data_IF_055983378119
#
_entry.id   IF_055983378119
#
_cell.length_a   1.000
_cell.length_b   1.000
_cell.length_c   1.000
_cell.angle_alpha   90.00
_cell.angle_beta   90.00
_cell.angle_gamma   90.00
#
_symmetry.space_group_name_H-M   'P 1'
#
loop_
_entity.id
_entity.type
_entity.pdbx_description
1 polymer ?
#
# COMPACT_ATOMS: atom_id res chain seq x y z
N UNK A 1 5.61 26.69 5.18
CA UNK A 1 6.67 25.53 6.01
C UNK A 1 6.03 23.67 6.21
N UNK A 2 5.10 24.36 7.23
CA UNK A 2 4.47 22.91 7.65
C UNK A 2 3.51 21.91 6.78
N UNK A 3 3.02 22.48 5.51
CA UNK A 3 2.13 22.09 4.84
C UNK A 3 3.05 20.70 4.27
N UNK A 4 4.04 21.56 3.53
CA UNK A 4 5.37 20.74 2.53
C UNK A 4 5.76 19.41 3.63
N UNK A 5 5.97 19.38 5.36
CA UNK A 5 6.78 18.54 5.99
C UNK A 5 5.23 17.37 6.19
N UNK A 6 4.51 18.25 6.34
CA UNK A 6 2.67 17.05 6.22
C UNK A 6 2.86 15.95 5.36
N UNK A 7 3.34 16.73 4.02
CA UNK A 7 2.55 15.55 2.86
C UNK A 7 3.76 14.85 2.78
N UNK A 8 5.10 15.08 2.78
CA UNK A 8 6.22 14.10 2.80
C UNK A 8 6.30 13.44 3.70
N UNK A 9 5.02 13.33 4.88
CA UNK A 9 5.46 12.26 5.80
C UNK A 9 4.28 11.67 5.89
N UNK A 10 2.70 11.78 4.94
CA UNK A 10 1.95 11.21 4.69
C UNK A 10 2.30 10.48 3.37
N UNK A 11 3.12 10.95 2.54
CA UNK A 11 3.54 10.26 1.62
C UNK A 11 4.15 8.92 1.74
N UNK A 12 5.53 9.36 2.87
CA UNK A 12 6.57 8.49 3.78
C UNK A 12 5.70 7.27 4.59
N UNK A 13 4.47 7.30 4.79
CA UNK A 13 3.20 6.58 5.44
C UNK A 13 2.96 5.86 4.88
N UNK A 14 2.14 6.28 3.51
CA UNK A 14 1.24 5.38 2.55
C UNK A 14 2.18 4.41 1.76
N UNK A 15 3.35 4.84 1.83
CA UNK A 15 4.57 3.97 1.09
C UNK A 15 4.58 2.49 1.47
N UNK A 16 5.52 3.31 3.47
CA UNK A 16 5.11 1.64 4.40
C UNK A 16 4.29 0.85 4.16
N UNK A 17 2.64 1.40 4.63
CA UNK A 17 1.70 0.72 4.45
C UNK A 17 1.60 0.12 3.25
N UNK A 18 1.64 0.57 2.10
CA UNK A 18 1.49 0.07 1.06
C UNK A 18 2.19 -1.57 0.63
N UNK A 19 3.65 -1.02 1.52
CA UNK A 19 4.83 -2.42 0.89
C UNK A 19 4.23 -3.31 2.52
N UNK A 20 4.01 -2.75 2.77
CA UNK A 20 3.72 -4.23 4.08
C UNK A 20 2.08 -5.27 4.18
N UNK A 21 1.40 -3.78 3.06
CA UNK A 21 0.25 -5.19 2.73
C UNK A 21 0.36 -5.51 1.65
N UNK A 22 0.78 -5.17 0.97
CA UNK A 22 1.40 -6.17 -0.73
C UNK A 22 2.55 -7.27 -0.05
N UNK A 23 3.39 -6.84 1.16
CA UNK A 23 4.25 -8.17 1.62
C UNK A 23 2.66 -9.27 2.00
N UNK A 24 1.97 -8.79 3.10
CA UNK A 24 0.76 -10.00 3.45
C UNK A 24 0.45 -10.72 2.46
N UNK A 25 -0.06 -9.80 1.63
CA UNK A 25 -0.91 -10.59 -0.25
C UNK A 25 0.26 -11.88 -0.54
N UNK A 26 1.33 -11.15 -0.63
CA UNK A 26 2.42 -11.92 -1.51
C UNK A 26 2.64 -13.63 -0.50
N UNK A 27 2.73 -13.33 0.85
CA UNK A 27 2.87 -14.21 1.64
C UNK A 27 1.43 -14.98 1.82
N UNK A 28 0.25 -14.27 1.96
CA UNK A 28 -1.26 -15.10 1.65
C UNK A 28 -0.79 -16.14 0.81
N UNK A 29 -0.59 -15.31 -0.88
CA UNK A 29 -0.86 -16.02 -2.04
C UNK A 29 -0.27 -16.85 -2.17
N UNK A 30 1.44 -16.88 -2.28
CA UNK A 30 2.71 -17.24 -2.38
C UNK A 30 3.42 -18.41 -1.45
N UNK A 31 2.36 -18.40 -0.50
CA UNK A 31 2.86 -19.61 0.89
C UNK A 31 1.97 -20.11 1.41
N UNK A 32 1.04 -19.56 1.79
CA UNK A 32 -0.42 -19.58 2.58
C UNK A 32 -1.32 -20.79 1.27
N UNK A 33 -1.66 -20.41 0.47
CA UNK A 33 -2.27 -20.99 -0.46
C UNK A 33 -1.50 -22.33 -1.18
N UNK A 34 -0.35 -22.64 -1.54
CA UNK A 34 0.31 -23.81 -1.88
C UNK A 34 0.47 -24.02 -0.50
N UNK A 35 0.97 -23.85 0.89
CA UNK A 35 0.90 -24.56 1.97
C UNK A 35 -0.29 -25.42 1.93
N UNK A 36 -1.52 -24.60 1.79
CA UNK A 36 -2.86 -25.74 1.84
C UNK A 36 -3.28 -26.64 0.76
N UNK A 37 -2.87 -26.43 -0.53
CA UNK A 37 -3.23 -27.48 -1.64
C UNK A 37 -2.01 -28.15 -1.68
N UNK A 38 -0.60 -28.04 -1.78
CA UNK A 38 0.12 -28.78 -1.61
C UNK A 38 0.65 -29.70 -0.28
N UNK A 39 0.70 -29.39 0.43
CA UNK A 39 0.67 -30.05 1.72
C UNK A 39 -0.32 -29.99 2.82
N UNK A 40 -2.02 -29.25 2.57
CA UNK A 40 -2.90 -30.11 3.66
C UNK A 40 -3.13 -29.32 4.98
N UNK A 41 -2.42 -28.12 4.56
CA UNK A 41 -2.29 -27.22 5.75
C UNK A 41 -2.80 -26.10 6.06
N UNK A 42 -4.53 -25.81 5.91
CA UNK A 42 -5.02 -24.86 5.71
C UNK A 42 -4.95 -23.43 7.43
N UNK A 43 -4.12 -23.47 7.95
CA UNK A 43 -3.82 -23.45 9.33
C UNK A 43 -3.18 -22.05 8.77
N UNK A 44 -2.06 -21.97 7.93
CA UNK A 44 -1.55 -20.81 7.22
C UNK A 44 -2.81 -19.80 6.66
N UNK A 45 -3.47 -20.11 5.85
CA UNK A 45 -4.40 -19.10 5.26
C UNK A 45 -5.05 -18.69 6.25
N UNK A 46 -5.38 -19.42 7.51
CA UNK A 46 -6.62 -18.92 8.14
C UNK A 46 -5.81 -17.81 9.12
N UNK A 47 -5.11 -18.13 9.13
CA UNK A 47 -4.22 -16.81 9.82
C UNK A 47 -3.64 -16.07 9.09
N UNK A 48 -3.15 -16.05 7.90
CA UNK A 48 -2.55 -14.52 7.10
C UNK A 48 -3.97 -14.24 6.57
N UNK A 49 -4.81 -14.63 6.32
CA UNK A 49 -6.53 -13.72 5.35
C UNK A 49 -6.46 -12.62 6.51
N UNK A 50 -6.87 -12.66 7.76
CA UNK A 50 -7.14 -11.67 8.67
C UNK A 50 -6.05 -10.78 9.23
N UNK A 51 -4.93 -10.78 8.66
CA UNK A 51 -3.44 -10.60 8.92
C UNK A 51 -3.49 -9.48 7.67
N UNK A 52 -3.53 -10.22 6.57
CA UNK A 52 -3.90 -9.55 5.47
C UNK A 52 -5.26 -8.36 5.43
N UNK A 53 -6.17 -8.80 5.68
CA UNK A 53 -7.40 -8.16 5.55
C UNK A 53 -7.29 -7.14 6.66
N UNK A 54 -6.44 -6.87 8.01
CA UNK A 54 -6.36 -5.87 8.36
C UNK A 54 -5.25 -4.76 7.85
N UNK A 55 -4.25 -5.22 7.45
CA UNK A 55 -3.45 -4.47 6.58
C UNK A 55 -4.16 -3.49 5.38
N UNK A 56 -5.38 -4.01 4.64
CA UNK A 56 -5.63 -3.57 3.59
C UNK A 56 -6.47 -2.71 4.33
N UNK A 57 -7.55 -2.77 5.65
CA UNK A 57 -8.16 -1.67 5.77
C UNK A 57 -7.00 -0.57 6.44
N UNK A 58 -6.48 -0.75 7.12
CA UNK A 58 -5.23 0.15 7.27
C UNK A 58 -5.04 0.78 6.41
N UNK A 59 -4.40 0.23 5.29
CA UNK A 59 -3.41 1.04 3.67
C UNK A 59 -5.22 1.90 3.47
N UNK A 60 -6.11 0.62 3.41
CA UNK A 60 -7.33 1.87 2.53
C UNK A 60 -7.89 3.15 3.17
N UNK A 61 -7.98 3.05 4.43
CA UNK A 61 -8.13 4.47 5.27
C UNK A 61 -7.19 5.55 5.47
N UNK A 62 -5.41 5.57 5.14
CA UNK A 62 -5.10 6.36 4.88
C UNK A 62 -4.38 6.45 3.39
N UNK A 63 -5.01 5.81 2.66
CA UNK A 63 -5.25 6.07 0.72
C UNK A 63 -6.73 7.28 1.40
N UNK A 64 -7.63 6.76 1.50
CA UNK A 64 -9.06 7.62 1.54
C UNK A 64 -8.45 8.81 2.35
N UNK A 65 -7.80 9.31 3.41
CA UNK A 65 -7.22 10.28 4.30
C UNK A 65 -6.70 11.13 3.30
N UNK A 66 -5.56 10.64 2.53
CA UNK A 66 -4.71 11.12 1.64
C UNK A 66 -5.67 11.72 0.06
N UNK A 67 -6.91 11.30 0.34
CA UNK A 67 -7.51 11.62 -0.93
C UNK A 67 -8.32 12.56 -0.34
N UNK A 68 -9.02 12.51 0.55
CA UNK A 68 -9.95 13.85 1.20
C UNK A 68 -9.55 15.06 1.87
N UNK A 69 -8.13 14.88 2.08
CA UNK A 69 -7.24 16.32 1.90
C UNK A 69 -6.50 16.84 0.99
N UNK A 70 -6.91 16.30 0.01
CA UNK A 70 -7.10 17.18 -1.33
C UNK A 70 -5.48 17.27 -1.79
N UNK A 71 -5.07 16.30 -1.19
CA UNK A 71 -3.62 16.28 -1.53
C UNK A 71 -3.42 15.18 -2.84
N UNK A 72 -4.41 13.96 -3.02
CA UNK A 72 -4.24 13.15 -4.13
C UNK A 72 -5.64 13.71 -5.12
N UNK A 73 -5.22 13.50 -6.72
CA UNK A 73 -6.49 13.15 -7.47
C UNK A 73 -6.95 11.93 -7.30
N UNK A 74 -8.45 11.68 -7.16
CA UNK A 74 -9.30 10.97 -7.39
C UNK A 74 -9.14 9.51 -8.00
N UNK A 75 -8.52 9.33 -9.01
CA UNK A 75 -7.81 8.61 -9.61
C UNK A 75 -6.23 8.09 -9.33
N UNK A 76 -5.38 9.24 -8.65
CA UNK A 76 -4.72 8.61 -8.16
C UNK A 76 -4.95 7.45 -7.15
N UNK A 77 -6.00 7.58 -6.16
CA UNK A 77 -6.19 7.11 -4.70
C UNK A 77 -7.24 5.72 -5.35
N UNK A 78 -8.00 5.80 -7.21
CA UNK A 78 -8.51 4.37 -7.29
C UNK A 78 -7.07 3.66 -8.11
N UNK A 79 -6.39 4.06 -8.54
CA UNK A 79 -5.52 3.23 -9.03
C UNK A 79 -4.33 2.73 -7.91
N UNK A 80 -4.12 3.34 -6.67
CA UNK A 80 -3.96 3.00 -5.35
C UNK A 80 -4.57 1.64 -4.71
N UNK A 81 -6.23 1.87 -4.88
CA UNK A 81 -6.70 1.08 -4.19
C UNK A 81 -6.54 -0.17 -5.60
N UNK A 82 -6.72 -0.01 -6.68
CA UNK A 82 -6.42 -1.23 -7.78
C UNK A 82 -5.53 -1.77 -7.69
N UNK A 83 -3.52 -1.53 -7.79
CA UNK A 83 -2.97 -1.95 -7.56
C UNK A 83 -2.65 -3.11 -5.74
N UNK A 84 -3.78 -2.47 -5.21
CA UNK A 84 -3.58 -3.31 -3.70
C UNK A 84 -3.97 -5.19 -4.00
N UNK A 85 -4.76 -5.14 -5.21
CA UNK A 85 -5.62 -6.31 -5.30
C UNK A 85 -4.61 -7.34 -6.31
N UNK A 86 -3.75 -6.45 -6.66
CA UNK A 86 -2.63 -7.11 -7.83
C UNK A 86 -1.42 -7.37 -7.00
N UNK A 87 -1.46 -9.22 -6.93
CA UNK A 87 -0.20 -9.27 -6.21
C UNK A 87 1.32 -8.60 -6.79
N UNK A 88 2.21 -8.35 -6.48
CA UNK A 88 3.11 -7.52 -6.73
C UNK A 88 2.85 -6.08 -6.94
N UNK A 89 1.48 -5.35 -6.84
CA UNK A 89 1.20 -4.43 -7.69
C UNK A 89 1.44 -2.88 -6.42
N UNK A 90 1.51 -3.59 -5.11
CA UNK A 90 2.42 -2.50 -4.32
C UNK A 90 3.71 -2.45 -4.17
N UNK A 91 4.74 -3.11 -5.16
CA UNK A 91 6.19 -2.75 -5.88
C UNK A 91 5.95 -1.60 -6.35
N UNK A 92 4.74 -1.68 -7.77
CA UNK A 92 4.40 -0.54 -9.26
C UNK A 92 3.88 0.61 -8.26
N UNK A 93 3.41 0.52 -7.17
CA UNK A 93 2.76 1.78 -6.32
C UNK A 93 3.76 2.26 -5.48
N UNK A 94 4.68 1.81 -4.99
CA UNK A 94 5.84 2.44 -4.28
C UNK A 94 7.16 2.86 -5.34
N UNK A 95 7.08 2.75 -6.39
CA UNK A 95 7.73 3.26 -7.75
C UNK A 95 6.98 4.77 -7.63
N UNK A 96 5.81 4.44 -7.78
CA UNK A 96 5.13 5.81 -7.90
C UNK A 96 5.09 6.80 -7.06
N UNK A 97 4.63 6.31 -5.75
CA UNK A 97 4.74 7.05 -4.60
C UNK A 97 6.34 7.62 -4.26
N UNK A 98 7.34 7.09 -4.87
CA UNK A 98 8.42 7.95 -4.75
C UNK A 98 8.81 8.69 -5.53
N UNK A 99 8.52 8.94 -6.96
CA UNK A 99 8.34 9.94 -8.15
C UNK A 99 7.65 11.25 -7.50
N UNK A 100 6.48 11.03 -6.67
CA UNK A 100 5.68 12.31 -6.33
C UNK A 100 6.43 12.57 -5.11
N UNK A 101 6.85 11.67 -4.36
CA UNK A 101 7.97 12.80 -3.22
C UNK A 101 9.24 13.44 -3.90
N UNK A 102 9.65 13.13 -4.97
CA UNK A 102 11.02 13.34 -5.05
C UNK A 102 10.11 14.43 -6.23
N UNK A 103 9.14 14.56 -7.11
CA UNK A 103 8.71 15.74 -7.57
C UNK A 103 8.20 16.91 -6.87
N UNK A 104 7.93 16.43 -5.77
CA UNK A 104 7.20 17.67 -4.47
C UNK A 104 8.71 17.99 -3.69
N UNK A 105 9.53 17.28 -3.24
CA UNK A 105 11.14 18.03 -3.05
C UNK A 105 12.17 18.70 -4.27
N UNK A 106 11.88 18.21 -5.83
CA UNK A 106 12.17 19.30 -6.26
C UNK A 106 10.95 20.68 -6.34
N UNK A 107 9.91 20.95 -7.01
CA UNK A 107 9.03 21.98 -6.41
C UNK A 107 9.49 22.64 -5.43
N UNK A 108 10.07 22.08 -4.02
CA UNK A 108 10.52 23.28 -2.97
C UNK A 108 11.88 23.73 -3.14
N UNK A 109 12.84 23.13 -4.60
CA UNK A 109 14.18 23.68 -4.03
C UNK A 109 14.35 24.90 -5.47
N UNK A 110 12.90 25.03 -6.05
CA UNK A 110 12.91 26.50 -6.64
C UNK A 110 12.28 27.42 -6.45
#
# INVERSE_FOLDING_TARGET
MTEKTALSTQLRTIKVVSLAEGTTLLLLVAIAVPLKYAYGWPQAVRAMGPIHGMAFLCYLWIVVQAATEGNWRKADAIRAIALAFVPFGAFANARFLARRVAEDRRGAAR
#
